data_IF_178649466660
#
_entry.id   IF_178649466660
#
_cell.length_a   1.000
_cell.length_b   1.000
_cell.length_c   1.000
_cell.angle_alpha   90.00
_cell.angle_beta   90.00
_cell.angle_gamma   90.00
#
_symmetry.space_group_name_H-M   'P 1'
#
loop_
_entity.id
_entity.type
_entity.pdbx_description
1 polymer ?
#
# COMPACT_ATOMS: atom_id res chain seq x y z
N UNK A 1 29.82 50.34 25.52
CA UNK A 1 30.33 48.84 25.62
C UNK A 1 28.90 47.89 26.43
N UNK A 2 28.13 47.15 26.15
CA UNK A 2 27.18 46.46 26.15
C UNK A 2 27.50 44.39 26.09
N UNK A 3 28.12 44.08 26.73
CA UNK A 3 28.28 42.53 26.82
C UNK A 3 26.64 42.11 26.22
N UNK A 4 26.64 41.44 25.20
CA UNK A 4 25.57 40.55 25.13
C UNK A 4 26.14 39.14 25.05
N UNK A 5 26.42 38.60 26.75
CA UNK A 5 26.86 37.12 26.93
C UNK A 5 25.37 36.93 26.76
N UNK A 6 24.73 35.91 25.69
CA UNK A 6 24.43 34.80 25.76
C UNK A 6 24.43 33.35 26.53
N UNK A 7 23.83 32.94 27.27
CA UNK A 7 24.43 32.04 28.26
C UNK A 7 24.38 31.22 27.37
N UNK A 8 26.01 30.14 27.51
CA UNK A 8 26.12 28.93 26.90
C UNK A 8 25.25 28.02 27.13
N UNK A 9 24.32 27.39 26.42
CA UNK A 9 23.41 26.20 27.08
C UNK A 9 24.60 25.11 26.96
N UNK A 10 24.23 24.35 28.12
CA UNK A 10 25.43 23.09 28.35
C UNK A 10 24.56 22.35 27.62
N UNK A 11 24.47 21.50 26.07
CA UNK A 11 24.61 20.87 25.29
C UNK A 11 24.62 19.45 26.10
N UNK A 12 23.45 19.55 26.99
CA UNK A 12 23.10 17.61 27.68
C UNK A 12 22.42 17.46 26.51
N UNK A 13 22.97 16.30 25.76
CA UNK A 13 22.77 15.06 24.87
C UNK A 13 21.94 14.35 26.10
N UNK A 14 20.75 14.58 26.25
CA UNK A 14 19.79 14.11 26.62
C UNK A 14 19.07 13.00 25.66
N UNK A 15 19.44 11.89 25.54
CA UNK A 15 18.98 10.57 25.04
C UNK A 15 17.36 10.85 24.79
N UNK A 16 16.75 11.75 24.27
CA UNK A 16 14.80 11.45 23.55
C UNK A 16 14.47 10.72 23.55
N UNK A 17 13.89 10.35 23.96
CA UNK A 17 12.75 8.70 23.63
C UNK A 17 11.09 9.46 23.09
N UNK A 18 11.13 8.97 21.60
CA UNK A 18 10.27 9.62 21.09
C UNK A 18 8.46 8.83 21.82
N UNK A 19 8.67 7.80 22.58
CA UNK A 19 7.26 7.15 23.21
C UNK A 19 7.14 7.58 24.43
N UNK A 20 7.80 8.10 25.30
CA UNK A 20 7.77 8.20 26.89
C UNK A 20 8.18 9.47 26.67
N UNK A 21 8.53 10.52 25.50
CA UNK A 21 8.87 12.04 26.11
C UNK A 21 8.10 13.54 25.42
N UNK A 22 7.30 13.31 26.63
CA UNK A 22 6.22 14.94 26.09
C UNK A 22 6.94 15.96 25.49
N UNK A 23 7.47 16.44 23.93
CA UNK A 23 7.68 17.55 24.29
C UNK A 23 6.62 18.56 24.00
N UNK A 24 6.76 19.45 24.29
CA UNK A 24 5.86 21.08 24.42
C UNK A 24 6.71 22.56 24.25
N UNK A 25 5.90 22.89 22.91
CA UNK A 25 6.38 24.28 22.54
C UNK A 25 5.17 25.05 23.26
N UNK A 26 5.51 26.14 23.66
CA UNK A 26 4.95 27.29 24.31
C UNK A 26 3.54 26.63 24.98
N UNK A 27 3.76 25.88 25.77
CA UNK A 27 2.96 24.66 26.29
C UNK A 27 1.70 24.11 25.75
N UNK A 28 2.10 23.64 24.42
CA UNK A 28 0.95 23.20 23.70
C UNK A 28 2.15 21.64 23.35
N UNK A 29 1.49 20.40 23.77
CA UNK A 29 2.02 19.31 23.50
C UNK A 29 2.43 18.93 22.68
N UNK A 30 3.89 18.83 21.66
CA UNK A 30 3.86 18.51 20.01
C UNK A 30 3.67 16.67 20.17
N UNK A 31 2.70 16.49 19.20
CA UNK A 31 2.18 15.20 18.73
C UNK A 31 3.65 14.52 18.18
N UNK A 32 4.78 14.68 18.36
CA UNK A 32 5.47 13.81 17.23
C UNK A 32 5.09 12.36 16.79
N UNK A 33 5.20 12.63 15.78
CA UNK A 33 5.01 11.13 15.12
C UNK A 33 6.36 10.43 14.03
N UNK A 34 6.70 9.56 14.52
CA UNK A 34 7.89 8.98 13.88
C UNK A 34 7.87 8.44 12.89
N UNK A 35 6.95 7.67 11.95
CA UNK A 35 6.36 7.35 10.62
C UNK A 35 5.04 7.84 10.32
N UNK A 36 5.18 8.32 9.21
CA UNK A 36 4.09 8.73 8.26
C UNK A 36 3.62 7.61 7.20
N UNK A 37 1.85 6.90 7.22
CA UNK A 37 1.20 6.17 6.85
C UNK A 37 0.17 6.85 5.92
N UNK A 38 -0.20 6.46 4.86
CA UNK A 38 -0.94 7.83 3.74
C UNK A 38 -1.60 6.57 3.14
N UNK A 39 -2.91 6.49 3.33
CA UNK A 39 -3.85 5.78 2.52
C UNK A 39 -4.16 6.67 0.93
N UNK A 40 -3.49 5.58 -0.09
CA UNK A 40 -3.82 6.60 -1.51
C UNK A 40 -5.29 5.79 -1.98
N UNK A 41 -5.79 5.96 -2.80
CA UNK A 41 -6.75 5.25 -3.85
C UNK A 41 -5.75 5.89 -5.09
N UNK A 42 -5.31 4.79 -5.87
CA UNK A 42 -4.30 5.36 -6.37
C UNK A 42 -4.75 5.23 -8.36
N UNK A 43 -4.67 5.83 -8.78
CA UNK A 43 -5.73 6.40 -10.20
C UNK A 43 -4.53 5.32 -11.31
N UNK A 44 -5.09 4.62 -12.40
CA UNK A 44 -4.68 4.81 -13.51
C UNK A 44 -3.31 5.49 -13.81
N UNK A 45 -2.49 5.54 -14.81
CA UNK A 45 -1.59 6.48 -15.65
C UNK A 45 0.15 6.80 -14.89
N UNK A 46 -0.42 6.05 -13.53
CA UNK A 46 0.49 6.90 -12.58
C UNK A 46 1.53 5.90 -12.01
N UNK A 47 2.66 5.75 -11.90
CA UNK A 47 4.20 5.06 -11.38
C UNK A 47 3.94 4.95 -9.93
N UNK A 48 4.16 3.35 -9.21
CA UNK A 48 4.20 3.21 -7.79
C UNK A 48 5.45 3.46 -7.63
N UNK A 49 6.32 4.65 -7.40
CA UNK A 49 7.41 5.03 -7.08
C UNK A 49 7.63 6.01 -6.20
N UNK A 50 8.93 6.23 -5.57
CA UNK A 50 9.40 7.83 -4.74
C UNK A 50 9.10 8.87 -5.77
N UNK A 51 10.11 8.55 -6.80
CA UNK A 51 10.78 9.66 -7.48
C UNK A 51 11.17 8.88 -9.23
N UNK A 52 10.38 9.91 -10.24
CA UNK A 52 10.58 9.80 -11.82
C UNK A 52 10.98 10.49 -12.45
N UNK A 53 11.91 10.39 -12.50
CA UNK A 53 12.82 11.66 -14.42
C UNK A 53 11.61 11.81 -15.43
N UNK A 54 10.62 10.78 -15.71
CA UNK A 54 9.84 11.34 -17.30
C UNK A 54 8.64 11.19 -16.55
N UNK A 55 8.19 10.50 -15.57
CA UNK A 55 7.08 10.31 -15.58
C UNK A 55 6.57 10.17 -14.21
N UNK A 56 4.66 10.89 -14.17
CA UNK A 56 5.13 11.70 -12.40
C UNK A 56 4.12 9.89 -12.07
N UNK A 57 4.60 10.30 -10.63
CA UNK A 57 4.75 8.99 -9.47
C UNK A 57 3.12 9.50 -8.81
N UNK A 58 3.05 8.45 -7.72
CA UNK A 58 2.13 8.42 -7.03
C UNK A 58 2.48 9.26 -5.45
N UNK A 59 3.85 9.65 -5.39
CA UNK A 59 3.79 10.99 -4.10
C UNK A 59 3.49 12.36 -5.30
N UNK A 60 3.68 12.46 -6.16
CA UNK A 60 3.88 13.41 -6.74
C UNK A 60 2.54 14.15 -6.68
N UNK A 61 1.37 12.76 -6.58
CA UNK A 61 -0.16 13.64 -6.65
C UNK A 61 -0.51 13.73 -5.17
N UNK A 62 0.11 13.60 -4.17
CA UNK A 62 -0.04 14.43 -3.22
C UNK A 62 -0.51 15.73 -2.51
N UNK A 63 -1.14 15.99 -1.76
CA UNK A 63 -1.48 17.24 -1.57
C UNK A 63 0.05 18.25 -0.59
N UNK A 64 0.37 18.98 -0.53
CA UNK A 64 1.44 19.55 -0.32
C UNK A 64 1.67 19.03 1.34
N UNK A 65 0.54 19.21 2.44
CA UNK A 65 0.52 18.69 3.84
C UNK A 65 0.36 17.58 3.74
N UNK A 66 0.68 16.55 3.03
CA UNK A 66 0.97 15.44 3.24
C UNK A 66 2.48 14.35 3.12
N UNK A 67 2.77 15.67 2.31
CA UNK A 67 4.26 15.56 1.50
C UNK A 67 5.04 15.40 2.66
N UNK A 68 6.24 14.58 2.77
CA UNK A 68 6.97 14.87 4.03
C UNK A 68 8.56 14.01 2.71
N UNK A 69 9.50 14.22 3.45
CA UNK A 69 10.79 13.73 3.18
C UNK A 69 10.84 11.82 3.77
N UNK A 70 10.94 11.14 2.36
CA UNK A 70 11.09 9.49 2.64
C UNK A 70 10.32 8.93 2.48
N UNK A 71 9.20 9.34 1.65
CA UNK A 71 7.69 8.95 1.76
C UNK A 71 7.88 7.97 0.40
N UNK A 72 7.94 6.41 0.20
CA UNK A 72 7.95 5.66 -0.76
C UNK A 72 6.39 4.62 -0.94
N UNK A 73 6.00 4.12 -1.74
CA UNK A 73 5.06 3.24 -1.81
C UNK A 73 5.24 2.12 -1.25
N UNK A 74 4.40 1.56 -0.13
CA UNK A 74 4.35 0.41 0.33
C UNK A 74 3.99 -0.96 -0.41
N UNK A 75 4.99 -1.58 -1.68
CA UNK A 75 4.45 -2.63 -2.61
C UNK A 75 4.15 -1.54 -4.35
N UNK A 76 3.94 -2.04 -4.97
CA UNK A 76 3.52 -1.84 -6.35
C UNK A 76 2.61 -2.29 -6.97
N UNK A 77 1.99 -1.31 -7.49
CA UNK A 77 1.00 -1.29 -8.34
C UNK A 77 1.01 -0.88 -9.88
N UNK A 78 1.26 -1.88 -10.76
CA UNK A 78 1.41 -1.53 -12.23
C UNK A 78 0.40 -0.45 -12.36
N UNK A 79 1.00 0.48 -13.56
CA UNK A 79 1.13 1.65 -14.20
C UNK A 79 -0.89 1.88 -14.29
N UNK A 80 -1.43 0.63 -14.79
CA UNK A 80 -2.71 0.80 -15.42
C UNK A 80 -3.78 0.32 -14.20
N UNK A 81 -2.66 -0.34 -13.25
CA UNK A 81 -3.97 -0.62 -12.11
C UNK A 81 -4.23 0.26 -10.64
N UNK A 82 -5.23 0.21 -10.21
CA UNK A 82 -5.92 1.31 -9.50
C UNK A 82 -6.43 1.08 -7.96
N UNK A 83 -6.91 1.50 -7.30
CA UNK A 83 -7.06 1.23 -5.99
C UNK A 83 -6.04 1.62 -4.73
N UNK A 84 -6.38 0.82 -4.04
CA UNK A 84 -5.64 0.91 -2.28
C UNK A 84 -4.14 0.99 -2.52
N UNK A 85 -3.80 1.93 -2.40
CA UNK A 85 -2.05 1.72 -2.17
C UNK A 85 -1.55 2.38 -0.80
N UNK A 86 -0.64 1.74 -0.35
CA UNK A 86 -0.08 2.85 1.02
C UNK A 86 1.21 3.17 1.07
N UNK A 87 1.60 4.55 1.05
CA UNK A 87 2.84 4.88 1.22
C UNK A 87 2.90 5.46 2.58
N UNK A 88 4.53 5.22 2.77
CA UNK A 88 5.01 5.60 4.24
C UNK A 88 6.56 5.95 3.94
N UNK A 89 7.34 5.63 5.51
CA UNK A 89 8.54 6.43 5.34
C UNK A 89 9.02 5.22 6.38
N UNK A 90 8.16 4.32 6.75
CA UNK A 90 8.54 2.81 7.51
C UNK A 90 8.35 1.88 6.71
N UNK A 91 10.28 1.60 6.90
CA UNK A 91 10.54 0.19 5.36
C UNK A 91 10.17 -0.83 6.63
N UNK A 92 10.26 -1.01 7.72
CA UNK A 92 9.95 -2.00 8.63
C UNK A 92 8.41 -2.76 8.42
N UNK A 93 7.78 -1.60 8.65
CA UNK A 93 6.41 -2.01 8.34
C UNK A 93 6.11 -2.48 7.04
N UNK A 94 6.97 -1.90 5.75
CA UNK A 94 6.55 -2.12 4.82
C UNK A 94 7.04 -3.50 4.47
N UNK A 95 8.24 -3.73 4.72
CA UNK A 95 8.53 -5.14 4.35
C UNK A 95 8.07 -6.22 5.06
N UNK A 96 7.45 -5.88 6.28
CA UNK A 96 6.33 -6.69 6.92
C UNK A 96 5.34 -6.85 6.09
N UNK A 97 4.60 -6.20 5.72
CA UNK A 97 3.64 -6.32 5.06
C UNK A 97 3.36 -6.80 3.40
N UNK A 98 4.33 -6.43 3.04
CA UNK A 98 5.23 -7.65 1.43
C UNK A 98 5.74 -8.35 1.66
N UNK A 99 6.40 -9.10 2.88
CA UNK A 99 6.94 -10.73 3.12
C UNK A 99 5.99 -11.66 3.09
N UNK A 100 6.22 -12.81 1.91
CA UNK A 100 4.90 -13.77 1.91
C UNK A 100 4.57 -14.41 3.06
N UNK A 101 5.59 -14.58 3.67
CA UNK A 101 5.37 -15.44 4.90
C UNK A 101 4.77 -15.00 6.27
N UNK A 102 4.43 -13.93 5.92
CA UNK A 102 3.74 -12.98 6.95
C UNK A 102 2.08 -12.88 6.34
N UNK A 103 1.75 -13.51 5.51
CA UNK A 103 0.46 -14.20 4.84
C UNK A 103 -0.38 -12.65 4.47
N UNK A 104 0.09 -11.67 4.18
CA UNK A 104 -0.83 -10.73 4.15
C UNK A 104 -1.37 -10.74 2.97
N UNK A 105 -3.09 -10.65 2.84
CA UNK A 105 -3.55 -11.06 1.92
C UNK A 105 -3.94 -10.04 1.08
N UNK A 106 -4.22 -10.07 -0.12
CA UNK A 106 -4.75 -8.59 -1.10
C UNK A 106 -5.60 -9.03 -1.82
N UNK A 107 -6.88 -8.53 -1.94
CA UNK A 107 -8.22 -8.55 -2.75
C UNK A 107 -8.02 -7.42 -3.62
N UNK A 108 -8.34 -7.92 -4.89
CA UNK A 108 -8.96 -7.25 -6.21
C UNK A 108 -9.86 -7.65 -6.88
N UNK A 109 -10.36 -6.77 -7.29
CA UNK A 109 -11.56 -6.39 -8.37
C UNK A 109 -11.08 -6.61 -9.76
N UNK A 110 -11.55 -7.68 -10.50
CA UNK A 110 -10.82 -7.75 -11.80
C UNK A 110 -12.13 -7.84 -12.98
N UNK A 111 -11.90 -7.13 -14.48
CA UNK A 111 -12.94 -7.10 -15.33
C UNK A 111 -11.92 -8.15 -16.23
N UNK A 112 -12.60 -9.01 -16.92
CA UNK A 112 -11.88 -9.72 -18.07
C UNK A 112 -12.42 -9.45 -19.07
N UNK A 113 -11.30 -9.76 -20.52
CA UNK A 113 -12.48 -9.92 -21.54
C UNK A 113 -13.34 -11.02 -21.87
N UNK A 114 -12.87 -12.32 -20.85
CA UNK A 114 -14.41 -13.30 -21.64
C UNK A 114 -14.35 -13.50 -19.93
N UNK A 115 -15.63 -14.60 -19.57
CA UNK A 115 -15.99 -14.63 -18.49
C UNK A 115 -15.44 -15.75 -17.68
N UNK A 116 -14.91 -15.44 -16.64
CA UNK A 116 -13.99 -16.33 -15.58
C UNK A 116 -15.28 -18.07 -15.44
N UNK A 117 -14.74 -19.36 -15.06
CA UNK A 117 -15.36 -20.06 -15.04
C UNK A 117 -15.22 -20.98 -13.73
N UNK A 118 -16.10 -21.88 -13.24
CA UNK A 118 -15.53 -22.86 -12.17
C UNK A 118 -14.07 -23.80 -11.81
N UNK A 119 -14.04 -23.63 -13.46
CA UNK A 119 -12.57 -24.53 -13.75
C UNK A 119 -10.77 -23.41 -13.21
N UNK A 120 -11.50 -22.49 -13.87
CA UNK A 120 -10.53 -21.02 -13.40
C UNK A 120 -10.32 -21.05 -11.81
N UNK A 121 -11.66 -21.56 -10.87
CA UNK A 121 -11.29 -21.00 -9.42
C UNK A 121 -10.84 -22.59 -8.89
N UNK A 122 -10.84 -23.49 -9.49
CA UNK A 122 -10.18 -25.10 -8.99
C UNK A 122 -8.76 -24.17 -9.34
N UNK A 123 -7.85 -24.11 -10.70
CA UNK A 123 -6.73 -23.62 -10.76
C UNK A 123 -6.22 -22.89 -10.03
N UNK A 124 -7.12 -21.31 -10.07
CA UNK A 124 -6.59 -20.57 -9.09
C UNK A 124 -6.08 -20.98 -7.59
N UNK A 125 -7.22 -21.97 -6.84
CA UNK A 125 -7.05 -22.59 -5.55
C UNK A 125 -5.95 -23.91 -5.27
N UNK A 126 -5.67 -24.68 -6.74
CA UNK A 126 -4.37 -25.42 -6.38
C UNK A 126 -3.22 -24.64 -6.93
N UNK A 127 -3.33 -23.09 -7.17
CA UNK A 127 -1.95 -22.58 -7.50
C UNK A 127 -1.79 -22.18 -9.11
N UNK A 128 -1.87 -21.21 -9.92
CA UNK A 128 -1.66 -21.11 -11.06
C UNK A 128 -0.48 -21.61 -11.95
N UNK A 129 0.49 -22.23 -12.51
CA UNK A 129 1.53 -22.43 -13.58
C UNK A 129 1.81 -21.45 -14.18
N UNK A 130 2.88 -21.04 -13.85
CA UNK A 130 3.72 -19.93 -14.95
C UNK A 130 4.65 -20.49 -15.47
N UNK A 131 4.46 -19.70 -16.64
CA UNK A 131 6.07 -20.88 -17.59
C UNK A 131 7.82 -21.01 -16.62
N UNK A 132 7.75 -20.17 -15.73
CA UNK A 132 8.46 -20.15 -15.00
C UNK A 132 8.28 -20.14 -13.39
N UNK A 133 7.70 -20.52 -12.94
CA UNK A 133 7.22 -20.95 -11.46
C UNK A 133 5.55 -20.93 -11.30
N UNK A 134 5.14 -22.38 -10.24
CA UNK A 134 3.96 -21.80 -9.55
C UNK A 134 3.24 -21.37 -9.14
N UNK A 135 2.73 -20.11 -8.95
CA UNK A 135 2.14 -19.27 -7.73
C UNK A 135 1.58 -20.19 -7.04
N UNK A 136 1.49 -19.34 -5.57
CA UNK A 136 0.79 -19.63 -4.30
C UNK A 136 -0.34 -19.50 -4.60
N UNK A 137 -1.33 -20.92 -3.71
CA UNK A 137 -3.37 -20.90 -3.90
C UNK A 137 -3.48 -19.33 -3.69
N UNK A 138 -4.15 -19.16 -4.56
CA UNK A 138 -4.97 -17.51 -4.73
C UNK A 138 -6.69 -18.34 -4.71
N UNK A 139 -7.83 -17.20 -3.89
CA UNK A 139 -8.96 -17.47 -4.02
C UNK A 139 -9.42 -16.59 -5.09
N UNK A 140 -10.31 -16.98 -5.88
CA UNK A 140 -11.11 -16.48 -6.90
C UNK A 140 -12.74 -16.89 -6.56
N UNK A 141 -13.50 -15.49 -6.58
CA UNK A 141 -14.71 -15.04 -6.82
C UNK A 141 -15.36 -14.52 -7.78
N UNK A 142 -16.62 -15.51 -8.40
CA UNK A 142 -16.78 -14.70 -9.51
C UNK A 142 -18.12 -14.23 -8.92
N UNK A 143 -18.29 -12.39 -9.27
CA UNK A 143 -19.06 -11.45 -9.03
C UNK A 143 -20.32 -11.77 -9.95
N UNK A 144 -19.59 -12.25 -11.36
CA UNK A 144 -20.86 -11.90 -12.66
C UNK A 144 -20.26 -12.33 -13.81
N UNK A 145 -20.36 -11.91 -14.92
CA UNK A 145 -19.69 -12.70 -16.44
C UNK A 145 -18.83 -12.59 -16.50
N UNK A 146 -18.18 -11.01 -16.41
CA UNK A 146 -16.52 -10.88 -16.45
C UNK A 146 -16.01 -9.75 -15.45
N UNK A 147 -16.76 -10.10 -14.26
CA UNK A 147 -16.08 -9.22 -12.89
C UNK A 147 -15.82 -10.87 -12.19
N UNK A 148 -14.41 -10.15 -11.59
CA UNK A 148 -14.12 -11.20 -10.47
C UNK A 148 -13.42 -10.38 -8.77
N UNK A 149 -13.50 -11.25 -8.12
CA UNK A 149 -12.78 -11.20 -7.21
C UNK A 149 -11.32 -12.07 -6.97
N UNK A 150 -10.35 -12.17 -6.76
CA UNK A 150 -8.91 -12.23 -6.66
C UNK A 150 -8.28 -11.78 -5.14
N UNK A 151 -8.04 -12.77 -4.42
CA UNK A 151 -7.70 -12.67 -3.37
C UNK A 151 -6.29 -13.57 -3.24
N UNK A 152 -4.84 -12.85 -2.87
CA UNK A 152 -3.50 -13.47 -3.44
C UNK A 152 -2.58 -12.70 -1.55
N UNK A 153 -1.96 -13.70 -1.54
CA UNK A 153 -0.87 -13.32 -0.53
C UNK A 153 0.59 -12.88 -0.98
N UNK A 154 1.19 -13.23 -2.12
CA UNK A 154 2.24 -12.74 -2.84
C UNK A 154 1.68 -11.44 -3.53
N UNK A 155 2.91 -11.11 -4.05
CA UNK A 155 2.60 -9.53 -5.16
C UNK A 155 3.96 -9.33 -5.79
N UNK A 156 4.03 -10.81 -7.02
CA UNK A 156 5.12 -10.80 -8.41
C UNK A 156 4.45 -10.15 -9.13
N UNK A 157 5.51 -9.40 -10.14
CA UNK A 157 5.46 -8.48 -11.48
C UNK A 157 3.99 -9.21 -12.61
N UNK A 158 3.08 -8.23 -12.71
CA UNK A 158 2.05 -8.39 -13.03
C UNK A 158 1.45 -9.71 -12.79
N UNK A 159 1.26 -10.11 -11.82
CA UNK A 159 1.10 -11.55 -11.27
C UNK A 159 -0.48 -11.71 -11.50
N UNK A 160 -1.26 -10.98 -11.10
CA UNK A 160 -3.20 -11.35 -11.32
C UNK A 160 -2.97 -11.73 -13.16
N UNK A 161 -2.57 -10.61 -13.84
CA UNK A 161 -2.69 -10.27 -15.20
C UNK A 161 -1.62 -11.78 -16.12
N UNK A 162 -0.78 -12.18 -15.15
CA UNK A 162 -0.20 -13.83 -15.78
C UNK A 162 -1.00 -14.80 -15.18
N UNK A 163 -1.59 -14.58 -14.36
CA UNK A 163 -2.27 -15.68 -13.75
C UNK A 163 -3.57 -16.13 -14.99
N UNK A 164 -4.76 -14.99 -15.34
CA UNK A 164 -5.28 -14.74 -15.78
C UNK A 164 -5.01 -15.32 -17.34
N UNK A 165 -3.94 -14.56 -17.59
CA UNK A 165 -3.53 -15.43 -19.18
C UNK A 165 -3.01 -16.24 -19.34
N UNK A 166 -2.58 -17.40 -18.37
CA UNK A 166 -2.51 -18.49 -18.09
C UNK A 166 -3.59 -19.82 -18.38
N UNK A 167 -4.53 -18.76 -17.89
CA UNK A 167 -5.85 -19.66 -17.63
C UNK A 167 -6.65 -18.89 -19.31
N UNK A 168 -5.90 -18.49 -20.07
CA UNK A 168 -6.40 -17.91 -21.18
C UNK A 168 -7.51 -17.02 -21.60
N UNK A 169 -7.46 -15.89 -20.25
CA UNK A 169 -8.31 -14.86 -20.40
C UNK A 169 -6.93 -13.12 -20.32
N UNK A 170 -7.68 -12.57 -20.58
CA UNK A 170 -6.98 -11.02 -20.21
C UNK A 170 -7.96 -9.93 -19.24
N UNK A 171 -7.03 -9.48 -18.74
CA UNK A 171 -7.46 -8.34 -17.55
C UNK A 171 -7.37 -7.39 -18.24
N UNK A 172 -8.55 -6.50 -18.39
CA UNK A 172 -9.02 -5.38 -19.06
C UNK A 172 -9.13 -4.43 -18.20
N UNK A 173 -9.24 -4.65 -16.58
CA UNK A 173 -9.21 -3.63 -15.37
C UNK A 173 -9.35 -4.13 -14.44
N UNK A 174 -8.27 -3.21 -13.45
CA UNK A 174 -7.56 -4.34 -12.37
C UNK A 174 -7.65 -3.13 -11.06
N UNK A 175 -7.83 -3.39 -10.20
CA UNK A 175 -8.28 -2.34 -8.49
C UNK A 175 -8.17 -3.21 -7.92
N UNK A 176 -7.08 -3.04 -6.60
CA UNK A 176 -7.31 -3.63 -5.33
C UNK A 176 -7.92 -2.81 -4.46
N UNK A 177 -8.65 -3.47 -4.08
CA UNK A 177 -9.60 -3.37 -3.12
C UNK A 177 -9.24 -3.03 -1.06
N UNK A 178 -7.99 -3.85 -0.92
CA UNK A 178 -8.23 -4.48 0.64
C UNK A 178 -6.49 -4.65 0.55
N UNK A 179 -5.83 -4.41 1.98
CA UNK A 179 -4.75 -4.85 2.48
C UNK A 179 -4.83 -5.80 3.47
N UNK A 180 -4.63 -6.85 4.15
CA UNK A 180 -5.17 -7.17 4.89
C UNK A 180 -6.50 -7.72 5.60
N UNK A 181 -6.97 -7.07 6.47
CA UNK A 181 -8.36 -6.27 6.74
C UNK A 181 -8.92 -4.53 6.69
N UNK A 182 -7.80 -4.02 6.20
CA UNK A 182 -7.82 -2.64 5.34
C UNK A 182 -8.39 -2.27 4.59
N UNK A 183 -9.53 -2.14 4.11
CA UNK A 183 -10.44 -1.56 3.13
C UNK A 183 -9.79 -0.53 2.39
N UNK A 184 -9.76 -0.05 1.31
CA UNK A 184 -10.10 1.20 0.58
C UNK A 184 -10.95 1.99 1.05
N UNK A 185 -11.12 3.14 1.33
CA UNK A 185 -11.71 4.23 1.95
C UNK A 185 -12.66 4.73 0.78
N UNK A 186 -13.84 4.22 0.80
CA UNK A 186 -14.83 4.59 -0.54
C UNK A 186 -15.06 5.81 -0.76
N UNK A 187 -14.71 7.00 0.06
CA UNK A 187 -14.91 8.59 -0.03
C UNK A 187 -13.70 9.41 -0.56
N UNK A 188 -12.22 8.02 -0.81
CA UNK A 188 -11.54 8.85 -1.97
C UNK A 188 -11.56 8.35 -3.21
N UNK A 189 -11.37 9.51 -3.82
CA UNK A 189 -11.77 9.43 -4.98
C UNK A 189 -10.50 9.06 -6.17
N UNK A 190 -10.61 8.79 -7.22
CA UNK A 190 -8.95 8.39 -7.71
C UNK A 190 -7.66 9.87 -7.94
N UNK A 191 -6.79 9.13 -7.26
CA UNK A 191 -5.84 10.12 -6.88
C UNK A 191 -5.67 10.71 -5.68
N UNK A 192 -6.97 11.14 -4.63
CA UNK A 192 -6.95 11.50 -3.60
C UNK A 192 -6.40 10.36 -2.42
N UNK A 193 -5.64 11.50 -1.52
CA UNK A 193 -5.10 10.45 -0.48
C UNK A 193 -5.52 11.40 0.87
N UNK A 194 -5.50 10.48 2.25
CA UNK A 194 -5.47 10.91 3.61
C UNK A 194 -4.42 10.04 4.33
N UNK A 195 -4.12 10.70 5.60
CA UNK A 195 -3.39 9.91 6.78
C UNK A 195 -4.03 8.52 7.36
N UNK A 196 -3.28 7.70 7.60
CA UNK A 196 -3.94 6.29 7.76
C UNK A 196 -3.80 6.45 9.30
N UNK A 197 -4.79 5.74 9.69
CA UNK A 197 -5.47 5.92 11.33
C UNK A 197 -4.77 5.22 12.22
N UNK A 198 -4.65 5.44 12.93
CA UNK A 198 -3.78 4.16 14.28
C UNK A 198 -4.10 2.77 14.01
N UNK A 199 -5.72 2.63 14.32
CA UNK A 199 -6.60 1.37 14.19
C UNK A 199 -5.93 0.83 12.84
N UNK A 200 -6.37 1.75 11.64
CA UNK A 200 -6.43 0.68 10.23
C UNK A 200 -4.45 0.37 10.23
N UNK A 201 -3.65 0.73 10.70
CA UNK A 201 -2.38 0.29 10.24
C UNK A 201 -2.53 -1.08 10.92
N UNK A 202 -3.35 -1.46 11.92
CA UNK A 202 -2.67 -2.69 12.42
C UNK A 202 -4.50 -3.71 11.98
N UNK A 203 -5.10 -3.38 11.28
CA UNK A 203 -5.85 -3.91 10.36
C UNK A 203 -5.01 -4.48 8.92
N UNK A 204 -3.99 -4.26 8.44
CA UNK A 204 -3.20 -4.65 7.64
C UNK A 204 -2.52 -5.50 8.18
N UNK A 205 -2.09 -6.16 8.94
CA UNK A 205 -1.67 -7.04 9.73
C UNK A 205 -3.34 -8.67 10.28
N UNK A 206 -4.13 -7.68 10.24
CA UNK A 206 -5.18 -8.83 10.75
C UNK A 206 -5.94 -9.20 9.60
N UNK A 207 -5.83 -11.15 9.65
CA UNK A 207 -6.70 -12.02 8.87
C UNK A 207 -7.86 -11.76 8.93
N UNK A 208 -8.84 -11.65 7.92
CA UNK A 208 -10.31 -11.96 7.77
C UNK A 208 -11.05 -12.87 8.02
N UNK A 209 -11.62 -13.09 9.22
CA UNK A 209 -12.17 -13.99 9.23
C UNK A 209 -13.14 -14.94 8.19
#
# INVERSE_FOLDING_TARGET
SSDWMLPRASCCILSWRPEQDVISVQGQPLHFQRFHYIMMNKPAGVLSAARDFRQKTVVDLLPPELKCRGLFPAGRLDRDTEGLLLLMDDGDFAHRMLAPKNHVYKLYEARLDQPATMEDVRIFADGVELSYRTCLPAELLLLGRQCVQVRICEGKFHQIKRMFHAVGKEVVYLKRLRIGALDLDPALQPGQARPLLPEEREKVFCLED
#
